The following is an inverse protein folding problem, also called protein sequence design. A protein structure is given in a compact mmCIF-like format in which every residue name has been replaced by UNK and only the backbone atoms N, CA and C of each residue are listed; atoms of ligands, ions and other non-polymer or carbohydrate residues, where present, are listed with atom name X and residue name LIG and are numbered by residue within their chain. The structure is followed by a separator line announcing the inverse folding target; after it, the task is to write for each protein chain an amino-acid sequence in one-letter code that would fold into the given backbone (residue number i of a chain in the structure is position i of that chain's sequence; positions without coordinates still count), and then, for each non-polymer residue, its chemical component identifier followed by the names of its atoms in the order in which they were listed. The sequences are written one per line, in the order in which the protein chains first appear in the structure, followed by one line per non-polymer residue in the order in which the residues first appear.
data_IF_766329405818
#
_entry.id   IF_766329405818
#
_cell.length_a   1.000
_cell.length_b   1.000
_cell.length_c   1.000
_cell.angle_alpha   90.00
_cell.angle_beta   90.00
_cell.angle_gamma   90.00
#
_symmetry.space_group_name_H-M   'P 1'
#
loop_
_entity.id
_entity.type
_entity.pdbx_description
1 polymer ?
#
# COMPACT_ATOMS: atom_id res chain seq x y z
N UNK A 1 -28.63 -29.55 -3.66
CA UNK A 1 -28.02 -29.66 -4.72
C UNK A 1 -26.76 -29.31 -4.39
N UNK A 2 -25.57 -30.00 -4.61
CA UNK A 2 -23.95 -30.13 -4.86
C UNK A 2 -23.83 -28.19 -5.28
N UNK A 3 -23.23 -27.92 -4.87
CA UNK A 3 -21.95 -26.76 -5.90
C UNK A 3 -21.09 -27.66 -6.25
N UNK A 4 -21.24 -26.54 -7.89
CA UNK A 4 -20.51 -27.02 -8.82
C UNK A 4 -19.08 -26.09 -8.32
N UNK A 5 -19.04 -25.16 -7.98
CA UNK A 5 -18.00 -24.06 -7.82
C UNK A 5 -17.61 -24.19 -6.31
N UNK A 6 -16.23 -24.15 -5.93
CA UNK A 6 -15.44 -23.62 -4.96
C UNK A 6 -15.48 -22.45 -4.87
N UNK A 7 -16.07 -21.85 -3.65
CA UNK A 7 -15.89 -20.40 -3.21
C UNK A 7 -14.98 -19.66 -2.02
N UNK A 8 -14.45 -19.01 -2.46
CA UNK A 8 -12.92 -18.65 -1.97
C UNK A 8 -12.98 -17.24 -1.27
N UNK A 9 -12.51 -16.46 -0.63
CA UNK A 9 -12.10 -15.09 -0.49
C UNK A 9 -10.66 -15.04 -0.86
N UNK A 10 -10.38 -14.35 -1.64
CA UNK A 10 -9.11 -13.55 -1.61
C UNK A 10 -8.60 -12.45 -0.84
N UNK A 11 -9.51 -12.27 0.12
CA UNK A 11 -8.66 -11.27 1.19
C UNK A 11 -9.11 -9.95 0.43
N UNK A 12 -9.01 -9.78 -0.77
CA UNK A 12 -8.89 -8.69 -1.01
C UNK A 12 -9.91 -7.74 0.12
N UNK A 13 -9.21 -6.47 0.09
CA UNK A 13 -10.37 -5.24 0.79
C UNK A 13 -10.39 -4.23 0.01
N UNK A 14 -11.38 -3.71 -0.03
CA UNK A 14 -11.51 -2.29 -1.13
C UNK A 14 -11.92 -0.98 -0.15
N UNK A 15 -10.14 -0.49 -0.42
CA UNK A 15 -10.29 0.52 0.87
C UNK A 15 -10.54 2.37 -0.22
N UNK A 16 -11.44 2.64 -0.21
CA UNK A 16 -11.59 4.11 -0.64
C UNK A 16 -10.91 5.44 -0.19
N UNK A 17 -10.06 6.18 -0.95
CA UNK A 17 -9.13 6.90 -0.39
C UNK A 17 -10.14 7.86 -0.35
N UNK A 18 -10.35 8.86 0.45
CA UNK A 18 -10.74 10.55 1.20
C UNK A 18 -9.19 11.17 0.92
N UNK A 19 -9.86 11.96 0.94
CA UNK A 19 -8.56 13.73 0.84
C UNK A 19 -9.40 14.36 1.69
N UNK A 20 -8.73 15.08 2.47
CA UNK A 20 -9.10 16.58 3.25
C UNK A 20 -10.72 15.73 3.05
N UNK A 21 -11.20 14.73 3.54
CA UNK A 21 -12.64 14.76 4.17
C UNK A 21 -13.33 14.56 3.00
N UNK A 22 -13.06 14.54 1.87
CA UNK A 22 -13.79 14.63 0.21
C UNK A 22 -13.58 13.09 -0.55
N UNK A 23 -14.14 12.06 -0.97
CA UNK A 23 -14.14 10.97 -1.62
C UNK A 23 -13.46 11.38 -3.09
N UNK A 24 -12.55 10.77 -3.56
CA UNK A 24 -11.63 11.04 -4.48
C UNK A 24 -12.14 10.49 -5.63
N UNK A 25 -13.07 9.27 -5.16
CA UNK A 25 -13.38 8.32 -6.31
C UNK A 25 -12.35 7.20 -7.02
N UNK A 26 -11.06 6.90 -6.21
CA UNK A 26 -10.51 5.98 -6.32
C UNK A 26 -10.22 5.22 -5.14
N UNK A 27 -10.18 4.39 -4.90
CA UNK A 27 -9.92 3.29 -3.85
C UNK A 27 -8.33 2.49 -3.92
N UNK A 28 -8.10 1.76 -3.01
CA UNK A 28 -6.96 0.76 -2.95
C UNK A 28 -7.57 -0.57 -2.58
N UNK A 29 -7.09 -1.29 -3.58
CA UNK A 29 -7.49 -2.66 -3.54
C UNK A 29 -6.53 -3.57 -3.30
N UNK A 30 -6.67 -4.31 -2.12
CA UNK A 30 -5.35 -5.03 -1.73
C UNK A 30 -5.48 -6.34 -0.54
N UNK A 31 -5.18 -7.19 -0.62
CA UNK A 31 -5.07 -8.34 0.65
C UNK A 31 -4.31 -7.40 1.51
N UNK A 32 -4.47 -6.93 2.47
CA UNK A 32 -3.09 -6.17 3.41
C UNK A 32 -2.12 -7.79 4.08
N UNK A 33 -2.59 -9.00 4.14
CA UNK A 33 -2.02 -9.94 4.73
C UNK A 33 -1.01 -10.44 3.41
N UNK A 34 -1.22 -9.96 2.36
CA UNK A 34 -0.32 -10.45 0.91
C UNK A 34 1.08 -10.17 1.09
N UNK A 35 2.29 -10.99 0.70
CA UNK A 35 3.40 -11.04 0.97
C UNK A 35 3.48 -10.13 -0.47
N UNK A 36 2.93 -10.77 -1.67
CA UNK A 36 2.91 -9.86 -2.95
C UNK A 36 2.98 -8.41 -2.77
N UNK A 37 1.92 -8.10 -2.45
CA UNK A 37 1.14 -6.64 -2.31
C UNK A 37 2.68 -5.85 -1.24
N UNK A 38 3.41 -6.63 0.03
CA UNK A 38 3.69 -6.01 0.34
C UNK A 38 5.36 -5.91 -0.20
N UNK A 39 5.81 -6.69 -1.13
CA UNK A 39 7.13 -6.64 -1.74
C UNK A 39 6.44 -5.91 -3.02
N UNK A 40 5.67 -5.24 -3.10
CA UNK A 40 5.35 -3.89 -4.45
C UNK A 40 5.32 -2.87 -3.96
N UNK A 41 4.61 -2.88 -3.08
CA UNK A 41 4.64 -1.57 -1.96
C UNK A 41 6.01 -1.13 -1.68
N UNK A 42 7.39 -2.15 -0.88
CA UNK A 42 8.29 -1.80 -0.80
C UNK A 42 9.10 -1.36 -1.92
N UNK A 43 9.07 -2.14 -3.58
CA UNK A 43 9.55 -1.50 -4.58
C UNK A 43 9.19 -0.73 -4.62
N UNK A 44 7.81 -0.01 -4.80
CA UNK A 44 7.49 1.73 -4.82
C UNK A 44 8.39 2.95 -3.73
N UNK A 45 8.00 2.34 -2.64
CA UNK A 45 9.20 2.86 -1.60
C UNK A 45 10.29 3.32 -2.17
N UNK A 46 11.22 2.38 -2.11
CA UNK A 46 11.96 2.26 -2.92
C UNK A 46 12.60 3.54 -4.10
N UNK A 47 11.77 2.61 -5.32
CA UNK A 47 11.96 3.66 -6.02
C UNK A 47 11.78 5.41 -5.81
N UNK A 48 10.61 5.33 -5.45
CA UNK A 48 10.55 6.54 -5.20
C UNK A 48 11.77 7.78 -4.21
N UNK A 49 12.21 7.26 -3.65
CA UNK A 49 13.61 6.95 -2.33
C UNK A 49 14.78 7.31 -3.63
N UNK A 50 14.73 6.43 -4.54
CA UNK A 50 15.96 6.88 -5.78
C UNK A 50 15.83 7.64 -6.69
N UNK A 51 14.41 7.95 -7.10
CA UNK A 51 14.12 9.52 -7.77
C UNK A 51 14.15 10.73 -7.13
N UNK A 52 14.07 10.49 -5.84
CA UNK A 52 13.77 12.03 -4.83
C UNK A 52 15.81 12.78 -4.72
N UNK A 53 16.56 11.03 -4.73
CA UNK A 53 17.93 10.85 -4.40
C UNK A 53 18.74 11.73 -5.51
N UNK A 54 18.36 11.33 -6.60
CA UNK A 54 18.69 11.83 -8.37
C UNK A 54 18.25 12.93 -8.44
N UNK A 55 16.56 13.43 -7.99
CA UNK A 55 16.51 14.73 -8.52
C UNK A 55 16.99 15.72 -7.69
N UNK A 56 17.47 15.47 -6.14
CA UNK A 56 17.88 16.03 -5.25
C UNK A 56 19.47 16.93 -5.65
N UNK A 57 20.17 15.65 -5.99
CA UNK A 57 21.31 16.20 -6.43
C UNK A 57 21.36 17.05 -7.77
N UNK A 58 20.56 16.73 -8.84
CA UNK A 58 20.10 18.06 -10.22
C UNK A 58 19.96 19.10 -9.50
N UNK A 59 19.10 19.31 -8.49
CA UNK A 59 18.40 20.40 -8.53
C UNK A 59 19.75 21.59 -6.64
N UNK A 60 20.38 20.30 -6.03
CA UNK A 60 21.69 21.02 -5.52
C UNK A 60 22.91 22.29 -6.71
N UNK A 61 22.91 20.71 -7.31
CA UNK A 61 23.70 21.49 -8.13
C UNK A 61 23.48 22.76 -9.29
N UNK A 62 22.32 22.75 -9.66
CA UNK A 62 21.46 24.11 -10.09
C UNK A 62 21.09 25.45 -9.62
N UNK A 63 21.95 26.57 -10.10
CA UNK A 63 21.42 27.93 -9.41
C UNK A 63 20.51 29.08 -9.73
N UNK A 64 20.16 28.71 -11.30
CA UNK A 64 19.30 28.98 -11.81
C UNK A 64 17.54 29.02 -11.16
N UNK A 65 16.98 29.48 -10.65
CA UNK A 65 15.63 29.37 -10.36
C UNK A 65 14.72 28.47 -11.07
N UNK A 66 14.87 29.18 -12.31
CA UNK A 66 13.78 28.69 -13.17
C UNK A 66 14.25 27.11 -13.41
N UNK A 67 15.19 26.95 -13.40
CA UNK A 67 15.71 25.44 -13.58
C UNK A 67 15.56 24.61 -12.56
N UNK A 68 15.35 24.96 -11.39
CA UNK A 68 15.05 24.28 -10.10
C UNK A 68 13.86 24.08 -10.11
N UNK A 69 12.46 24.69 -10.70
CA UNK A 69 11.20 24.50 -10.89
C UNK A 69 11.30 23.52 -11.65
N UNK A 70 11.60 23.48 -13.10
CA UNK A 70 11.49 22.37 -13.34
C UNK A 70 12.42 21.15 -13.02
N UNK A 71 13.12 20.89 -12.55
CA UNK A 71 13.74 19.85 -11.92
C UNK A 71 12.73 19.50 -10.51
N UNK A 72 12.04 20.22 -10.15
CA UNK A 72 11.29 19.71 -8.92
C UNK A 72 9.67 19.85 -9.65
N UNK A 73 9.58 19.70 -10.92
CA UNK A 73 8.11 19.52 -12.01
C UNK A 73 8.63 17.66 -12.37
N UNK A 74 9.53 17.79 -12.91
CA UNK A 74 9.91 16.66 -13.53
C UNK A 74 10.67 15.73 -12.40
N UNK A 75 10.75 16.12 -10.88
CA UNK A 75 10.28 15.16 -10.15
C UNK A 75 9.11 14.13 -9.43
N UNK A 76 8.52 15.30 -9.26
CA UNK A 76 6.88 14.75 -9.38
C UNK A 76 6.45 14.22 -10.13
N UNK A 77 6.23 14.28 -11.52
CA UNK A 77 6.45 13.92 -12.55
C UNK A 77 6.22 12.31 -12.22
N UNK A 78 7.52 11.76 -12.41
CA UNK A 78 8.18 10.86 -12.29
C UNK A 78 8.24 9.95 -11.00
N UNK A 79 7.60 10.88 -9.88
CA UNK A 79 7.05 10.19 -8.59
C UNK A 79 5.88 9.50 -8.83
N UNK A 80 4.78 10.65 -9.57
CA UNK A 80 3.35 10.02 -10.10
C UNK A 80 3.35 8.74 -10.70
N UNK A 81 4.43 8.95 -12.12
CA UNK A 81 4.04 7.93 -12.81
C UNK A 81 4.38 6.49 -12.16
N UNK A 82 5.59 6.29 -10.83
CA UNK A 82 5.80 5.33 -10.19
C UNK A 82 4.71 4.83 -9.33
N UNK A 83 3.73 5.42 -8.84
CA UNK A 83 2.49 5.45 -7.84
C UNK A 83 1.65 5.02 -8.29
N UNK A 84 1.30 5.50 -10.23
CA UNK A 84 0.29 5.11 -10.72
C UNK A 84 0.20 3.64 -11.26
N UNK A 85 1.58 2.84 -11.33
CA UNK A 85 1.75 1.76 -12.23
C UNK A 85 1.69 0.68 -11.14
N UNK A 86 1.12 1.22 -9.58
CA UNK A 86 1.17 0.67 -8.90
C UNK A 86 -0.79 0.45 -8.31
N UNK A 87 -1.03 1.60 -8.52
CA UNK A 87 -2.39 1.82 -8.18
C UNK A 87 -3.50 1.91 -9.06
N UNK A 88 -3.40 2.38 -10.26
CA UNK A 88 -3.68 2.30 -11.61
C UNK A 88 -3.26 3.92 -12.11
N UNK A 89 -3.45 4.01 -13.31
CA UNK A 89 -3.40 5.25 -14.28
C UNK A 89 -4.74 6.08 -14.07
N UNK A 90 -3.60 7.29 -13.67
CA UNK A 90 -4.62 8.56 -13.40
C UNK A 90 -4.87 8.44 -11.67
N UNK A 91 -4.27 7.89 -11.52
CA UNK A 91 -4.65 7.48 -9.53
C UNK A 91 -3.77 8.74 -8.90
N UNK A 92 -2.75 9.22 -9.25
CA UNK A 92 -2.27 10.59 -8.48
C UNK A 92 -3.26 11.47 -8.87
N UNK A 93 -3.61 11.82 -10.02
CA UNK A 93 -4.33 12.55 -10.58
C UNK A 93 -5.77 13.28 -9.97
N UNK A 94 -6.60 12.05 -9.49
CA UNK A 94 -7.68 12.44 -8.94
C UNK A 94 -7.50 12.62 -7.38
N UNK A 95 -6.24 11.65 -6.44
CA UNK A 95 -6.33 11.82 -5.60
C UNK A 95 -5.33 13.00 -5.03
N UNK A 96 -3.96 13.09 -5.34
CA UNK A 96 -3.26 14.02 -4.93
C UNK A 96 -3.35 15.85 -5.84
N UNK A 97 -3.63 16.36 -4.92
CA UNK A 97 -3.98 17.48 -5.60
C UNK A 97 -3.17 18.52 -5.45
N UNK A 98 -2.06 18.04 -4.50
CA UNK A 98 -0.76 18.94 -4.49
C UNK A 98 0.42 18.01 -4.72
N UNK A 99 1.46 18.48 -4.79
CA UNK A 99 2.73 17.67 -5.02
C UNK A 99 3.27 16.39 -3.64
N UNK A 100 3.70 15.37 -4.08
CA UNK A 100 3.59 14.22 -3.63
C UNK A 100 4.71 14.59 -2.54
N UNK A 101 5.34 15.51 -2.57
CA UNK A 101 6.08 15.82 -1.58
C UNK A 101 6.13 16.63 -1.06
N UNK A 102 4.63 17.79 -1.09
CA UNK A 102 4.35 18.94 -0.21
C UNK A 102 3.92 18.32 0.97
N UNK A 103 4.60 19.11 2.30
CA UNK A 103 4.20 18.64 3.65
C UNK A 103 3.04 18.69 4.49
N UNK A 104 2.70 18.15 5.19
CA UNK A 104 1.62 17.68 5.52
C UNK A 104 1.49 16.83 6.97
N UNK A 105 1.60 17.14 8.19
CA UNK A 105 1.30 17.03 9.78
C UNK A 105 2.95 16.45 9.80
N UNK A 106 3.82 17.36 9.28
CA UNK A 106 5.45 16.52 9.74
C UNK A 106 6.15 15.79 8.08
N UNK A 107 5.16 15.71 7.53
CA UNK A 107 5.83 14.12 6.92
C UNK A 107 5.50 14.71 5.38
N UNK A 108 5.83 14.34 4.47
CA UNK A 108 5.25 14.01 3.03
C UNK A 108 4.19 13.69 2.85
N UNK A 109 3.08 14.43 1.39
CA UNK A 109 1.78 13.64 1.70
C UNK A 109 1.80 12.28 1.12
N UNK A 110 3.14 11.97 -0.34
CA UNK A 110 2.56 10.73 -0.14
C UNK A 110 3.57 9.29 0.87
N UNK A 111 4.23 9.95 2.17
CA UNK A 111 4.62 9.21 2.90
C UNK A 111 3.46 9.49 4.02
N UNK A 112 2.52 10.40 4.17
CA UNK A 112 0.93 9.98 4.63
C UNK A 112 0.45 8.94 4.28
N UNK A 113 0.39 8.76 2.97
CA UNK A 113 -0.54 8.02 2.03
C UNK A 113 -0.21 6.67 2.41
N UNK A 114 1.64 6.22 2.26
CA UNK A 114 2.05 5.24 2.03
C UNK A 114 1.94 4.24 3.78
N UNK A 115 2.25 5.48 4.47
CA UNK A 115 2.13 4.67 6.23
C UNK A 115 0.69 4.39 6.48
N UNK A 116 -0.25 5.10 5.72
CA UNK A 116 -2.33 4.58 6.36
C UNK A 116 -2.17 2.94 5.66
N UNK A 117 -1.59 2.62 4.65
CA UNK A 117 -1.41 1.44 3.87
C UNK A 117 -0.96 0.67 4.57
N UNK A 118 0.51 0.75 5.15
CA UNK A 118 1.24 -0.05 5.86
C UNK A 118 0.53 -0.36 7.47
N UNK A 119 0.18 0.61 8.32
CA UNK A 119 -0.73 0.35 9.08
C UNK A 119 -1.65 -0.08 8.91
N UNK A 120 -2.55 -0.44 8.13
CA UNK A 120 -3.58 -1.77 7.74
C UNK A 120 -3.22 -2.69 7.36
N UNK A 121 -1.98 -3.10 6.60
CA UNK A 121 -1.17 -3.98 6.80
C UNK A 121 -0.38 -5.01 7.91
N UNK A 122 0.00 -4.00 9.35
CA UNK A 122 0.34 -4.48 10.33
C UNK A 122 -0.80 -4.53 11.28
N UNK A 123 -2.14 -4.07 11.21
CA UNK A 123 -2.91 -4.40 12.00
C UNK A 123 -4.07 -6.16 11.31
N UNK A 124 -3.77 -5.66 9.81
CA UNK A 124 -4.63 -6.86 9.49
C UNK A 124 -3.28 -8.17 9.88
N UNK A 125 -2.23 -8.49 9.39
CA UNK A 125 -1.30 -9.40 10.11
C UNK A 125 -2.03 -9.88 11.00
N UNK A 126 -1.78 -9.26 11.79
CA UNK A 126 -1.77 -9.59 13.55
C UNK A 126 -3.43 -10.29 13.88
N UNK A 127 -4.51 -9.53 13.30
CA UNK A 127 -5.47 -10.00 13.53
C UNK A 127 -5.90 -11.69 12.36
N UNK A 128 -4.82 -11.73 11.48
CA UNK A 128 -5.36 -12.83 10.88
C UNK A 128 -4.39 -13.87 11.63
N UNK A 129 -3.25 -13.94 11.83
CA UNK A 129 -2.29 -14.54 12.93
C UNK A 129 -3.04 -15.49 14.40
N UNK A 130 -3.86 -14.41 14.63
CA UNK A 130 -4.79 -14.32 15.94
C UNK A 130 -5.54 -15.54 15.37
N UNK A 131 -6.39 -15.43 14.09
CA UNK A 131 -7.71 -16.17 13.71
C UNK A 131 -6.84 -17.34 13.55
N UNK A 132 -5.66 -17.76 12.78
CA UNK A 132 -4.92 -18.15 12.33
C UNK A 132 -4.65 -19.67 13.60
N UNK A 133 -4.22 -19.52 14.62
CA UNK A 133 -4.07 -19.68 15.57
C UNK A 133 -4.80 -20.61 16.54
N UNK A 134 -5.97 -19.72 16.47
CA UNK A 134 -7.02 -20.23 17.42
C UNK A 134 -7.98 -21.33 16.27
N UNK A 135 -8.19 -21.12 14.64
CA UNK A 135 -8.42 -22.16 14.22
C UNK A 135 -7.41 -23.30 14.00
N UNK A 136 -6.18 -23.22 13.69
CA UNK A 136 -5.05 -24.74 14.59
C UNK A 136 -5.59 -25.53 15.50
N UNK A 137 -5.52 -24.16 16.72
CA UNK A 137 -5.65 -25.13 18.06
C UNK A 137 -7.16 -25.81 17.98
N UNK A 138 -8.56 -25.29 17.35
CA UNK A 138 -9.25 -25.86 17.51
C UNK A 138 -9.28 -27.20 16.41
N UNK A 139 -8.66 -27.51 15.56
CA UNK A 139 -8.64 -28.59 14.78
C UNK A 139 -7.24 -29.70 15.72
N UNK A 140 -6.25 -29.47 15.83
CA UNK A 140 -5.18 -29.85 17.14
C UNK A 140 -6.30 -30.63 18.67
N UNK A 141 -6.83 -29.80 18.41
CA UNK A 141 -8.02 -30.60 19.57
C UNK A 141 -9.48 -31.68 19.13
N UNK A 142 -9.47 -31.54 18.08
CA UNK A 142 -10.19 -32.49 17.55
C UNK A 142 -9.21 -33.58 16.90
N UNK A 143 -7.96 -33.41 16.35
CA UNK A 143 -7.59 -34.53 16.04
C UNK A 143 -7.58 -35.25 17.30
N UNK A 144 -6.95 -34.42 18.44
CA UNK A 144 -6.44 -35.06 19.76
C UNK A 144 -7.74 -36.36 20.07
N UNK A 145 -8.80 -35.46 20.22
CA UNK A 145 -10.09 -36.43 20.61
C UNK A 145 -9.93 -37.40 19.63
N UNK A 146 -10.19 -37.53 18.20
CA UNK A 146 -10.02 -38.75 17.63
C UNK A 146 -8.92 -39.51 17.61
N UNK A 147 -7.53 -39.70 17.89
CA UNK A 147 -6.97 -40.24 18.48
C UNK A 147 -7.15 -40.81 19.74
N UNK A 148 -7.73 -40.25 20.49
CA UNK A 148 -8.15 -40.54 22.18
C UNK A 148 -9.22 -41.87 21.96
N UNK A 149 -9.85 -41.66 21.11
CA UNK A 149 -10.88 -43.40 20.48
C UNK A 149 -10.20 -43.88 20.20
N UNK A 150 -9.73 -43.48 19.06
CA UNK A 150 -9.16 -44.95 17.63
C UNK A 150 -7.87 -45.18 17.74
N UNK A 151 -7.09 -45.08 18.76
CA UNK A 151 -5.85 -46.16 19.30
C UNK A 151 -6.63 -47.17 20.29
#
# INVERSE_FOLDING_TARGET
MSQENLSISSGILHKPVIMDGVDTGRSVDFNPADQGFAESLYGLISKLSKIHEAKKKEYEAEQDIANRFEISMAEDAEMRKAVDSLFGDGFCKDVFKVRLFALSDGMTVIENFLMAILDEMDESVTENLAKRDARIKKYTEKYSKYKKYHN
#
